data_IF_142302932832
#
_entry.id   IF_142302932832
#
_cell.length_a   1.000
_cell.length_b   1.000
_cell.length_c   1.000
_cell.angle_alpha   90.00
_cell.angle_beta   90.00
_cell.angle_gamma   90.00
#
_symmetry.space_group_name_H-M   'P 1'
#
loop_
_entity.id
_entity.type
_entity.pdbx_description
1 polymer ?
#
# COMPACT_ATOMS: atom_id res chain seq x y z
N UNK A 1 80.87 61.18 59.03
CA UNK A 1 79.52 60.25 59.24
C UNK A 1 78.13 61.19 58.16
N UNK A 2 78.65 61.49 57.33
CA UNK A 2 77.79 62.08 56.57
C UNK A 2 77.44 61.22 54.95
N UNK A 3 78.31 60.11 54.38
CA UNK A 3 78.44 58.91 53.66
C UNK A 3 77.51 58.36 54.02
N UNK A 4 77.17 57.97 55.07
CA UNK A 4 76.05 57.01 55.20
C UNK A 4 74.30 57.13 55.51
N UNK A 5 73.97 58.42 56.10
CA UNK A 5 72.93 58.63 55.39
C UNK A 5 72.62 59.62 54.28
N UNK A 6 73.56 59.36 53.52
CA UNK A 6 73.06 59.60 52.34
C UNK A 6 72.84 58.61 50.81
N UNK A 7 73.31 57.40 51.91
CA UNK A 7 73.30 56.00 50.97
C UNK A 7 71.88 55.99 51.48
N UNK A 8 71.57 55.95 52.71
CA UNK A 8 69.94 55.34 53.35
C UNK A 8 69.35 55.98 52.73
N UNK A 9 68.99 57.26 52.07
CA UNK A 9 68.42 57.59 51.19
C UNK A 9 68.25 57.48 49.96
N UNK A 10 69.10 57.37 49.20
CA UNK A 10 69.00 56.05 47.99
C UNK A 10 68.33 55.33 47.81
N UNK A 11 69.05 53.82 48.92
CA UNK A 11 68.72 53.32 48.64
C UNK A 11 67.27 53.12 49.40
N UNK A 12 66.55 54.13 49.92
CA UNK A 12 65.37 53.89 50.71
C UNK A 12 63.93 54.98 49.49
N UNK A 13 64.55 55.74 48.37
CA UNK A 13 64.19 56.21 47.46
C UNK A 13 64.10 55.16 46.14
N UNK A 14 64.92 54.19 46.18
CA UNK A 14 65.18 53.08 44.84
C UNK A 14 63.91 52.22 45.13
N UNK A 15 63.93 51.70 46.69
CA UNK A 15 63.18 50.99 47.02
C UNK A 15 61.84 51.03 46.94
N UNK A 16 61.85 52.29 47.53
CA UNK A 16 60.27 53.08 46.94
C UNK A 16 59.20 53.19 45.84
N UNK A 17 61.14 53.89 44.84
CA UNK A 17 60.23 53.50 43.34
C UNK A 17 60.31 51.97 42.25
N UNK A 18 60.84 51.06 43.24
CA UNK A 18 60.72 49.82 42.90
C UNK A 18 59.44 49.32 43.30
N UNK A 19 58.90 49.42 44.61
CA UNK A 19 57.71 48.91 45.55
C UNK A 19 56.17 49.91 44.40
N UNK A 20 56.40 51.01 43.93
CA UNK A 20 55.85 52.05 43.54
C UNK A 20 55.63 51.47 42.21
N UNK A 21 56.50 50.73 41.70
CA UNK A 21 56.62 50.10 40.05
C UNK A 21 55.80 48.98 39.86
N UNK A 22 56.21 47.90 41.28
CA UNK A 22 55.56 47.02 41.14
C UNK A 22 53.92 46.53 41.61
N UNK A 23 53.41 47.76 42.35
CA UNK A 23 52.46 47.88 42.78
C UNK A 23 51.24 48.36 41.93
N UNK A 24 51.96 49.33 41.16
CA UNK A 24 51.18 49.88 39.74
C UNK A 24 51.04 48.61 38.41
N UNK A 25 52.12 47.72 38.40
CA UNK A 25 51.67 46.38 37.40
C UNK A 25 50.30 45.77 38.06
N UNK A 26 50.78 45.17 39.40
CA UNK A 26 49.36 44.56 39.94
C UNK A 26 48.54 44.83 39.80
N UNK A 27 47.74 46.54 40.28
CA UNK A 27 47.14 47.35 39.80
C UNK A 27 46.41 47.26 38.58
N UNK A 28 47.90 48.07 38.08
CA UNK A 28 47.39 47.52 35.87
C UNK A 28 46.81 45.87 36.04
N UNK A 29 47.22 44.61 36.38
CA UNK A 29 46.62 43.66 35.80
C UNK A 29 45.03 43.45 36.57
N UNK A 30 44.94 43.69 37.72
CA UNK A 30 43.74 44.15 38.20
C UNK A 30 42.37 44.90 37.65
N UNK A 31 43.09 46.10 37.21
CA UNK A 31 42.29 46.74 36.50
C UNK A 31 42.27 46.16 35.10
N UNK A 32 42.81 45.48 34.12
CA UNK A 32 42.27 44.58 33.19
C UNK A 32 41.96 43.30 32.94
N UNK A 33 42.00 42.82 34.21
CA UNK A 33 40.94 41.57 34.54
C UNK A 33 39.98 41.95 34.95
N UNK A 34 39.43 43.13 35.55
CA UNK A 34 38.07 43.94 35.90
C UNK A 34 37.41 44.41 35.05
N UNK A 35 38.14 45.06 33.69
CA UNK A 35 37.49 45.21 32.46
C UNK A 35 37.11 44.22 31.43
N UNK A 36 38.56 43.28 31.00
CA UNK A 36 38.17 42.05 30.92
C UNK A 36 36.75 41.04 30.97
N UNK A 37 36.53 41.38 32.20
CA UNK A 37 35.46 40.86 33.41
C UNK A 37 34.30 41.01 32.89
N UNK A 38 34.20 42.67 33.17
CA UNK A 38 33.06 43.71 32.80
C UNK A 38 32.79 44.11 31.54
N UNK A 39 33.68 43.67 30.37
CA UNK A 39 33.56 43.27 29.12
C UNK A 39 32.67 41.91 28.76
N UNK A 40 32.93 40.81 29.63
CA UNK A 40 32.10 39.76 29.16
C UNK A 40 30.80 39.82 29.99
N UNK A 41 31.05 40.15 31.09
CA UNK A 41 29.65 40.35 31.28
C UNK A 41 28.76 41.37 30.91
N UNK A 42 28.88 42.61 30.40
CA UNK A 42 28.51 42.85 29.59
C UNK A 42 27.93 42.88 28.34
N UNK A 43 28.72 41.75 27.65
CA UNK A 43 28.57 40.92 26.40
C UNK A 43 28.08 40.17 26.56
N UNK A 44 27.67 38.97 27.68
CA UNK A 44 26.92 37.76 27.91
C UNK A 44 25.46 39.13 28.25
N UNK A 45 25.18 39.63 28.68
CA UNK A 45 24.05 40.37 29.25
C UNK A 45 23.33 41.14 28.15
N UNK A 46 24.30 41.82 27.06
CA UNK A 46 23.61 41.98 25.57
C UNK A 46 23.20 40.70 24.60
N UNK A 47 23.77 39.58 25.20
CA UNK A 47 23.25 38.43 24.49
C UNK A 47 22.04 38.09 24.93
N UNK A 48 21.91 37.47 25.84
CA UNK A 48 21.17 37.64 26.96
C UNK A 48 19.67 38.81 26.77
N UNK A 49 19.20 39.93 26.79
CA UNK A 49 18.62 40.76 26.40
C UNK A 49 18.18 40.54 24.67
N UNK A 50 18.94 40.28 23.64
CA UNK A 50 18.85 39.83 22.60
C UNK A 50 17.86 38.49 22.47
N UNK A 51 18.90 37.45 23.08
CA UNK A 51 18.08 36.32 22.91
C UNK A 51 16.25 36.33 23.81
N UNK A 52 16.62 36.73 24.64
CA UNK A 52 15.14 36.86 25.79
C UNK A 52 13.84 36.85 24.61
N UNK A 53 13.72 37.87 23.92
CA UNK A 53 12.56 38.24 23.25
C UNK A 53 11.99 36.98 22.10
N UNK A 54 13.38 36.37 21.61
CA UNK A 54 13.27 35.39 20.67
C UNK A 54 12.94 33.79 21.61
N UNK A 55 13.31 33.58 22.58
CA UNK A 55 12.96 32.80 23.48
C UNK A 55 11.47 32.55 23.77
N UNK A 56 10.89 33.77 24.35
CA UNK A 56 9.91 34.10 24.88
C UNK A 56 8.86 33.65 23.35
N UNK A 57 9.03 34.62 22.73
CA UNK A 57 8.20 34.09 21.10
C UNK A 57 8.38 32.50 20.98
N UNK A 58 9.34 31.78 21.04
CA UNK A 58 9.43 30.42 20.80
C UNK A 58 8.83 29.34 21.71
N UNK A 59 8.65 29.75 22.77
CA UNK A 59 7.97 28.96 24.09
C UNK A 59 6.54 29.95 23.51
N UNK A 60 5.72 30.87 23.75
CA UNK A 60 4.25 31.20 23.30
C UNK A 60 4.12 30.38 22.02
N UNK A 61 4.90 29.74 20.62
CA UNK A 61 4.60 29.19 19.84
C UNK A 61 4.22 27.81 20.17
N UNK A 62 5.37 27.37 21.28
CA UNK A 62 5.71 26.11 21.65
C UNK A 62 3.88 25.80 22.38
N UNK A 63 3.63 26.52 23.64
CA UNK A 63 2.65 26.27 24.25
C UNK A 63 1.41 26.75 23.92
N UNK A 64 1.57 27.40 22.77
CA UNK A 64 -0.04 27.96 21.81
C UNK A 64 -0.27 26.33 20.96
N UNK A 65 0.70 26.14 20.06
CA UNK A 65 1.17 24.75 19.54
C UNK A 65 0.03 23.54 19.98
N UNK A 66 0.70 23.35 20.74
CA UNK A 66 0.47 22.26 21.61
C UNK A 66 -1.17 22.48 22.12
N UNK A 67 -1.53 23.53 22.71
CA UNK A 67 -3.34 23.63 22.75
C UNK A 67 -4.07 23.32 21.23
N UNK A 68 -3.44 23.99 20.29
CA UNK A 68 -4.06 23.98 19.46
C UNK A 68 -3.97 22.28 18.40
N UNK A 69 -2.66 21.70 18.98
CA UNK A 69 -2.75 20.57 18.32
C UNK A 69 -3.52 19.28 19.28
N UNK A 70 -3.90 19.64 20.70
CA UNK A 70 -5.03 19.04 21.68
C UNK A 70 -6.11 19.37 20.88
N UNK A 71 -6.55 20.35 20.79
CA UNK A 71 -7.69 21.17 20.11
C UNK A 71 -8.02 19.96 18.63
N UNK A 72 -6.96 19.83 17.60
CA UNK A 72 -7.56 19.30 16.61
C UNK A 72 -7.43 17.79 17.00
N UNK A 73 -6.27 17.00 17.43
CA UNK A 73 -6.92 16.21 18.13
C UNK A 73 -8.19 15.73 19.12
N UNK A 74 -8.80 16.51 19.51
CA UNK A 74 -9.92 16.21 20.04
C UNK A 74 -11.16 16.12 19.03
N UNK A 75 -11.21 17.30 18.14
CA UNK A 75 -12.09 17.34 17.01
C UNK A 75 -11.58 15.89 15.96
N UNK A 76 -10.89 15.74 16.01
CA UNK A 76 -10.85 14.51 14.79
C UNK A 76 -11.11 13.26 15.41
N UNK A 77 -11.01 13.03 16.68
CA UNK A 77 -11.28 11.83 17.90
C UNK A 77 -12.97 11.47 18.46
N UNK A 78 -13.44 13.12 17.93
CA UNK A 78 -15.19 13.21 17.87
C UNK A 78 -15.75 12.65 16.70
N UNK A 79 -14.68 13.05 15.55
CA UNK A 79 -15.25 12.63 14.36
C UNK A 79 -15.03 11.25 14.20
N UNK A 80 -13.73 10.42 14.28
CA UNK A 80 -13.94 9.32 13.99
C UNK A 80 -14.78 8.48 15.32
N UNK A 81 -15.19 9.17 16.35
CA UNK A 81 -15.78 8.15 17.07
C UNK A 81 -17.40 8.42 16.53
N UNK A 82 -17.79 8.88 15.85
CA UNK A 82 -18.74 8.43 15.20
C UNK A 82 -19.19 8.06 14.17
N UNK A 83 -18.02 6.86 14.25
CA UNK A 83 -18.28 6.11 12.90
C UNK A 83 -17.49 4.34 13.66
N UNK A 84 -18.21 3.46 12.76
CA UNK A 84 -17.76 2.03 13.69
C UNK A 84 -16.83 1.44 13.30
N UNK A 85 -15.89 2.65 13.90
CA UNK A 85 -14.20 2.12 13.87
C UNK A 85 -13.93 1.90 15.49
N UNK A 86 -13.07 0.75 15.48
CA UNK A 86 -12.46 -0.06 16.53
C UNK A 86 -11.77 1.03 17.67
N UNK A 87 -12.07 1.58 18.58
CA UNK A 87 -11.80 2.27 19.95
C UNK A 87 -9.86 2.03 19.74
N UNK A 88 -9.10 1.05 20.23
CA UNK A 88 -7.97 0.94 19.10
C UNK A 88 -7.40 1.58 18.07
N UNK A 89 -8.39 1.31 16.87
CA UNK A 89 -7.89 2.17 15.72
C UNK A 89 -8.22 3.66 15.72
N UNK A 90 -8.89 4.07 16.30
CA UNK A 90 -9.40 5.57 16.75
C UNK A 90 -8.35 6.08 17.91
N UNK A 91 -7.77 5.46 18.74
CA UNK A 91 -6.70 5.88 19.59
C UNK A 91 -5.46 6.03 18.92
N UNK A 92 -4.94 4.66 18.21
CA UNK A 92 -4.26 4.70 16.93
C UNK A 92 -3.74 6.03 16.24
N UNK A 93 -5.09 6.23 15.99
CA UNK A 93 -5.35 7.31 14.40
C UNK A 93 -5.28 8.64 15.42
N UNK A 94 -5.61 8.77 16.58
CA UNK A 94 -5.45 10.19 17.24
C UNK A 94 -4.10 10.63 17.59
N UNK A 95 -3.54 9.43 17.67
CA UNK A 95 -2.19 9.45 18.59
C UNK A 95 -0.91 10.05 17.62
N UNK A 96 -1.04 9.13 16.28
CA UNK A 96 -0.41 9.63 14.90
C UNK A 96 -0.67 10.91 14.70
N UNK A 97 -1.73 11.54 14.94
CA UNK A 97 -1.94 13.01 14.55
C UNK A 97 -1.41 13.97 15.63
N UNK A 98 -1.35 13.44 16.83
CA UNK A 98 -0.82 14.33 17.89
C UNK A 98 0.53 14.34 17.84
N UNK A 99 1.59 13.02 17.31
CA UNK A 99 2.76 12.58 16.89
C UNK A 99 3.74 14.23 15.75
N UNK A 100 2.25 14.26 15.08
CA UNK A 100 2.69 14.73 13.51
C UNK A 100 2.45 16.09 13.92
N UNK A 101 1.79 16.23 14.59
CA UNK A 101 1.17 17.91 14.94
C UNK A 101 2.48 18.69 15.99
N UNK A 102 3.03 17.89 17.08
CA UNK A 102 3.78 18.07 18.01
C UNK A 102 5.45 18.36 17.12
N UNK A 103 5.66 17.36 16.47
CA UNK A 103 6.57 17.42 15.48
C UNK A 103 6.80 18.90 14.59
N UNK A 104 5.92 19.07 13.81
CA UNK A 104 5.72 20.40 13.21
C UNK A 104 5.58 21.73 14.13
N UNK A 105 5.58 21.59 15.35
CA UNK A 105 4.93 23.10 16.56
C UNK A 105 6.62 22.94 17.11
N UNK A 106 7.58 22.38 17.19
CA UNK A 106 8.75 22.04 17.74
C UNK A 106 9.61 22.33 16.22
N UNK A 107 9.26 22.10 15.28
CA UNK A 107 10.03 22.97 14.09
C UNK A 107 9.95 24.26 13.84
N UNK A 108 8.67 24.64 14.38
CA UNK A 108 8.18 26.02 14.03
C UNK A 108 8.31 26.49 15.20
N UNK A 109 9.08 26.32 16.66
CA UNK A 109 10.19 26.79 17.50
C UNK A 109 11.24 26.53 17.58
N UNK A 110 11.65 25.86 16.53
CA UNK A 110 13.42 25.78 16.58
C UNK A 110 13.80 26.70 15.50
N UNK A 111 12.43 27.20 14.81
CA UNK A 111 12.96 27.70 12.86
C UNK A 111 13.40 29.38 14.24
N UNK A 112 12.43 29.77 15.10
CA UNK A 112 12.26 31.04 15.76
C UNK A 112 13.73 31.26 16.68
N UNK A 113 14.06 30.16 16.97
CA UNK A 113 15.20 30.49 17.95
C UNK A 113 16.66 30.69 16.56
N UNK A 114 16.50 30.16 15.75
CA UNK A 114 17.51 30.50 14.26
C UNK A 114 18.43 29.30 14.42
N UNK A 115 17.84 28.12 14.55
CA UNK A 115 18.73 27.45 14.58
C UNK A 115 18.36 26.66 13.56
N UNK A 116 19.56 26.70 12.71
CA UNK A 116 19.99 26.15 11.49
C UNK A 116 19.21 24.67 10.95
N UNK A 117 18.20 24.94 9.52
CA UNK A 117 16.77 24.43 9.68
C UNK A 117 17.32 23.19 8.43
N UNK A 118 18.60 23.30 7.69
CA UNK A 118 19.12 22.72 7.08
C UNK A 118 19.25 20.77 7.57
N UNK A 119 19.90 20.71 8.45
CA UNK A 119 19.90 19.85 9.38
C UNK A 119 18.98 19.21 9.76
N UNK A 120 17.83 19.80 10.44
CA UNK A 120 16.67 18.81 10.39
C UNK A 120 15.78 18.65 9.38
N UNK A 121 15.71 19.41 8.33
CA UNK A 121 15.06 19.00 7.11
C UNK A 121 15.78 18.19 6.47
N UNK A 122 17.00 17.55 6.71
CA UNK A 122 17.80 16.91 6.10
C UNK A 122 17.44 15.51 6.80
N UNK A 123 17.22 15.40 8.35
CA UNK A 123 16.97 14.14 9.15
C UNK A 123 15.40 14.15 8.55
N UNK A 124 14.57 14.77 8.84
CA UNK A 124 13.13 14.78 8.49
C UNK A 124 12.97 14.11 7.34
N UNK A 125 13.85 14.27 5.99
CA UNK A 125 14.00 14.12 4.59
C UNK A 125 14.11 12.67 4.65
N UNK A 126 15.12 12.15 5.83
CA UNK A 126 16.06 10.44 5.54
C UNK A 126 15.07 10.07 6.64
N UNK A 127 14.21 10.79 7.51
CA UNK A 127 13.16 9.68 8.40
C UNK A 127 12.02 9.41 7.99
N UNK A 128 11.27 10.72 6.72
CA UNK A 128 10.80 10.38 6.11
C UNK A 128 10.43 9.27 4.76
N UNK A 129 11.72 8.76 4.21
CA UNK A 129 11.91 8.46 3.26
C UNK A 129 11.81 6.85 3.73
N UNK A 130 12.61 6.61 5.24
CA UNK A 130 12.41 5.43 5.31
C UNK A 130 11.06 5.21 6.04
N UNK A 131 10.33 5.95 6.56
CA UNK A 131 8.83 5.31 6.46
C UNK A 131 8.10 5.23 5.09
N UNK A 132 8.24 6.00 4.86
CA UNK A 132 7.14 5.96 2.87
C UNK A 132 7.94 4.17 2.63
N UNK A 133 9.08 4.13 2.56
CA UNK A 133 9.55 2.60 2.26
C UNK A 133 9.04 1.71 3.15
N UNK A 134 9.08 1.81 4.59
CA UNK A 134 7.89 1.09 5.52
C UNK A 134 6.74 0.89 5.25
N UNK A 135 5.57 2.00 4.63
CA UNK A 135 4.79 1.99 4.32
C UNK A 135 4.26 2.06 2.97
N UNK A 136 5.39 1.65 2.01
CA UNK A 136 4.94 1.50 0.81
C UNK A 136 3.42 0.23 -0.13
N UNK A 137 3.85 -0.96 1.12
CA UNK A 137 2.65 -2.22 0.49
C UNK A 137 0.90 -1.31 0.74
N UNK A 138 1.42 -0.38 1.73
CA UNK A 138 0.31 0.11 2.35
C UNK A 138 -0.72 1.06 1.53
N UNK A 139 0.24 2.18 1.22
CA UNK A 139 -0.39 2.95 0.11
C UNK A 139 -0.59 2.26 -1.58
N UNK A 140 0.42 1.15 -1.41
CA UNK A 140 -0.04 0.76 -3.15
C UNK A 140 -1.61 0.15 -2.87
N UNK A 141 -2.04 -0.58 -1.69
CA UNK A 141 -3.27 -1.20 -1.21
C UNK A 141 -3.92 0.04 -1.22
N UNK A 142 -4.11 1.11 -0.29
CA UNK A 142 -5.29 2.20 -0.93
C UNK A 142 -5.28 2.73 -1.75
N UNK A 143 -4.25 3.14 -2.94
CA UNK A 143 -4.31 3.51 -4.25
C UNK A 143 -5.20 2.69 -5.19
N UNK A 144 -4.41 1.19 -4.92
CA UNK A 144 -5.07 0.10 -5.49
C UNK A 144 -6.71 -0.06 -5.24
N UNK A 145 -6.87 0.33 -4.00
CA UNK A 145 -8.63 0.44 -3.92
C UNK A 145 -9.81 1.66 -4.05
N UNK A 146 -8.59 3.26 -4.04
CA UNK A 146 -9.32 4.08 -4.64
C UNK A 146 -9.20 3.94 -6.35
N UNK A 147 -8.28 3.60 -7.02
CA UNK A 147 -8.69 3.01 -8.49
C UNK A 147 -9.68 2.26 -9.11
N UNK A 148 -9.69 1.01 -8.04
CA UNK A 148 -10.91 0.11 -8.28
C UNK A 148 -12.30 0.81 -8.36
N UNK A 149 -12.66 1.61 -7.22
CA UNK A 149 -13.50 2.01 -6.32
C UNK A 149 -14.22 3.00 -7.92
N UNK A 150 -13.07 3.94 -8.65
CA UNK A 150 -13.29 4.92 -9.48
C UNK A 150 -13.39 4.44 -10.73
N UNK A 151 -12.63 3.50 -11.16
CA UNK A 151 -12.68 2.84 -12.64
C UNK A 151 -13.99 1.62 -12.64
N UNK A 152 -13.68 1.15 -11.61
CA UNK A 152 -14.74 0.56 -11.54
C UNK A 152 -14.74 -1.08 -12.36
N UNK A 153 -13.64 -1.53 -12.55
CA UNK A 153 -13.19 -2.77 -13.36
C UNK A 153 -14.35 -3.97 -13.02
N UNK A 154 -14.74 -4.07 -11.96
CA UNK A 154 -15.90 -4.88 -11.56
C UNK A 154 -17.00 -4.16 -10.06
N UNK A 155 -17.98 -4.65 -9.85
CA UNK A 155 -18.51 -4.33 -8.65
C UNK A 155 -18.90 -5.32 -7.72
N UNK A 156 -19.57 -4.83 -6.72
CA UNK A 156 -19.78 -6.10 -5.73
C UNK A 156 -21.30 -7.01 -6.32
N UNK A 157 -21.14 -8.10 -6.05
CA UNK A 157 -21.86 -8.83 -6.92
C UNK A 157 -21.23 -9.45 -8.36
N UNK A 158 -20.27 -9.07 -8.49
CA UNK A 158 -19.90 -9.68 -9.75
C UNK A 158 -18.95 -10.80 -9.64
N UNK A 159 -18.99 -12.04 -10.61
CA UNK A 159 -18.50 -12.96 -10.70
C UNK A 159 -16.81 -12.58 -11.14
N UNK A 160 -15.93 -12.45 -10.26
CA UNK A 160 -13.88 -12.10 -11.10
C UNK A 160 -13.45 -13.67 -10.67
N UNK A 161 -12.08 -13.46 -11.62
CA UNK A 161 -11.28 -14.12 -11.51
C UNK A 161 -10.06 -13.42 -11.23
N UNK A 162 -9.22 -13.99 -10.28
CA UNK A 162 -7.94 -13.03 -10.42
C UNK A 162 -7.02 -13.88 -9.48
N UNK A 163 -6.11 -13.95 -10.33
CA UNK A 163 -4.83 -15.34 -10.41
C UNK A 163 -5.94 -16.49 -10.25
N UNK A 164 -5.65 -17.11 -9.03
CA UNK A 164 -5.96 -18.72 -9.06
C UNK A 164 -7.52 -18.55 -8.11
N UNK A 165 -7.89 -17.40 -8.07
CA UNK A 165 -9.18 -17.38 -7.03
C UNK A 165 -10.29 -16.90 -8.05
N UNK A 166 -11.53 -17.89 -7.58
CA UNK A 166 -12.66 -17.50 -8.49
C UNK A 166 -13.79 -17.04 -7.81
N UNK A 167 -14.58 -15.83 -7.51
CA UNK A 167 -15.91 -15.85 -6.54
C UNK A 167 -16.33 -14.53 -7.12
N UNK A 168 -17.80 -14.59 -6.27
CA UNK A 168 -18.58 -13.45 -6.35
C UNK A 168 -17.63 -12.46 -5.18
N UNK A 169 -17.93 -10.99 -6.13
CA UNK A 169 -17.37 -9.95 -5.01
C UNK A 169 -18.47 -9.25 -4.24
N UNK A 170 -17.80 -9.50 -2.73
CA UNK A 170 -18.76 -9.28 -1.50
C UNK A 170 -18.51 -7.59 -1.56
N UNK A 171 -17.63 -7.20 -0.99
CA UNK A 171 -17.30 -5.78 -0.97
C UNK A 171 -15.92 -5.30 -0.94
N UNK A 172 -15.76 -4.05 -1.63
CA UNK A 172 -14.46 -3.21 -1.73
C UNK A 172 -14.63 -2.60 -0.74
N UNK A 173 -13.07 -3.19 0.34
CA UNK A 173 -12.83 -2.28 1.22
C UNK A 173 -11.84 -0.95 0.82
N UNK A 174 -11.04 -0.53 1.53
CA UNK A 174 -9.66 0.48 1.65
C UNK A 174 -8.48 -0.15 0.93
N UNK A 175 -8.35 -1.16 1.59
CA UNK A 175 -7.02 -1.90 1.33
C UNK A 175 -7.64 -3.51 0.98
N UNK A 176 -8.18 -4.27 0.68
CA UNK A 176 -8.74 -5.21 0.75
C UNK A 176 -10.18 -5.31 -0.18
N UNK A 177 -10.10 -6.17 -1.26
CA UNK A 177 -11.21 -6.89 -1.89
C UNK A 177 -11.59 -7.64 -1.27
N UNK A 178 -13.10 -8.44 -1.17
CA UNK A 178 -13.38 -9.10 -0.41
C UNK A 178 -14.38 -9.97 -1.62
N UNK A 179 -14.18 -11.22 -1.50
CA UNK A 179 -14.72 -12.06 -2.65
C UNK A 179 -15.03 -13.54 -1.49
N UNK A 180 -16.40 -14.26 -2.34
CA UNK A 180 -16.64 -15.29 -1.77
C UNK A 180 -16.61 -16.93 -2.96
N UNK A 181 -16.03 -17.33 -2.66
CA UNK A 181 -15.80 -18.60 -3.57
C UNK A 181 -17.16 -19.15 -3.45
N UNK A 182 -17.11 -20.10 -4.78
CA UNK A 182 -17.85 -20.87 -4.81
C UNK A 182 -18.46 -22.04 -3.93
N UNK A 183 -17.52 -22.28 -2.88
CA UNK A 183 -17.19 -23.58 -2.02
C UNK A 183 -17.42 -22.45 -0.35
N UNK A 184 -17.80 -20.88 -0.84
CA UNK A 184 -18.20 -20.43 0.73
C UNK A 184 -17.24 -19.84 1.38
N UNK A 185 -15.97 -19.94 0.52
CA UNK A 185 -14.84 -19.30 1.60
C UNK A 185 -14.87 -17.86 1.25
N UNK A 186 -14.64 -17.50 2.42
CA UNK A 186 -14.33 -15.64 2.23
C UNK A 186 -12.63 -15.41 1.78
N UNK A 187 -12.35 -15.16 0.73
CA UNK A 187 -11.15 -14.51 0.30
C UNK A 187 -10.77 -12.98 0.08
N UNK A 188 -9.56 -12.87 1.08
CA UNK A 188 -9.64 -11.31 1.46
C UNK A 188 -8.24 -11.30 0.33
N UNK A 189 -8.67 -10.27 -0.94
CA UNK A 189 -7.22 -9.83 -1.50
C UNK A 189 -6.83 -8.15 -1.52
N UNK A 190 -5.70 -8.17 -1.17
CA UNK A 190 -5.26 -6.72 -1.54
C UNK A 190 -5.24 -5.66 -2.74
N UNK A 191 -5.87 -4.40 -2.45
CA UNK A 191 -6.17 -4.21 -3.51
C UNK A 191 -5.12 -4.00 -4.33
N UNK A 192 -3.88 -3.38 -3.94
CA UNK A 192 -2.58 -3.57 -5.11
C UNK A 192 -2.15 -4.58 -6.08
N UNK A 193 -2.65 -6.04 -5.02
CA UNK A 193 -2.55 -6.85 -5.51
C UNK A 193 -4.25 -7.08 -6.85
N UNK A 194 -4.49 -6.80 -6.62
CA UNK A 194 -6.06 -6.99 -7.42
C UNK A 194 -5.57 -5.99 -8.73
N UNK A 195 -4.73 -4.94 -8.54
CA UNK A 195 -4.94 -3.76 -9.45
C UNK A 195 -3.36 -4.30 -10.35
N UNK A 196 -2.81 -4.71 -9.92
CA UNK A 196 -1.59 -5.42 -10.69
C UNK A 196 -1.91 -6.48 -11.54
N UNK A 197 -3.18 -7.56 -10.81
CA UNK A 197 -3.44 -8.60 -11.45
C UNK A 197 -4.25 -8.42 -12.60
N UNK A 198 -3.98 -9.57 -13.64
CA UNK A 198 -5.11 -10.13 -14.79
C UNK A 198 -6.51 -10.01 -14.51
N UNK A 199 -7.61 -8.98 -14.77
CA UNK A 199 -8.89 -9.45 -13.67
C UNK A 199 -9.80 -9.75 -15.13
N UNK A 200 -10.30 -10.72 -15.30
CA UNK A 200 -11.27 -11.76 -15.74
C UNK A 200 -12.76 -11.58 -14.95
N UNK A 201 -13.68 -10.78 -15.56
CA UNK A 201 -15.12 -10.33 -14.94
C UNK A 201 -16.28 -11.28 -15.80
N UNK A 202 -16.56 -11.97 -15.23
CA UNK A 202 -17.45 -12.72 -15.71
C UNK A 202 -18.83 -12.36 -16.15
N UNK A 203 -19.24 -11.46 -15.09
CA UNK A 203 -20.44 -10.98 -15.47
C UNK A 203 -21.00 -9.56 -15.93
N UNK A 204 -19.88 -8.99 -15.82
CA UNK A 204 -19.94 -7.69 -17.16
C UNK A 204 -20.70 -7.38 -18.30
N UNK A 205 -20.17 -8.56 -18.94
CA UNK A 205 -21.26 -8.93 -20.52
C UNK A 205 -22.23 -10.13 -19.66
N UNK A 206 -23.86 -9.64 -20.45
CA UNK A 206 -24.88 -10.51 -20.19
C UNK A 206 -24.31 -11.85 -20.63
N UNK A 207 -24.07 -12.41 -21.73
CA UNK A 207 -23.95 -13.46 -22.33
C UNK A 207 -22.45 -14.19 -22.14
N UNK A 208 -22.37 -15.54 -22.41
CA UNK A 208 -21.25 -16.11 -21.98
C UNK A 208 -21.37 -17.16 -23.11
N UNK A 209 -20.20 -17.78 -23.69
CA UNK A 209 -19.75 -18.86 -24.81
C UNK A 209 -19.78 -19.80 -23.70
N UNK A 210 -20.78 -21.04 -23.80
CA UNK A 210 -19.84 -22.36 -23.62
C UNK A 210 -19.22 -22.79 -24.69
N UNK A 211 -18.13 -23.53 -24.66
CA UNK A 211 -17.23 -24.17 -25.15
C UNK A 211 -17.33 -25.91 -24.83
N UNK A 212 -17.60 -26.99 -25.31
CA UNK A 212 -17.65 -28.27 -24.83
C UNK A 212 -17.34 -28.84 -26.30
N UNK A 213 -16.18 -29.97 -25.82
CA UNK A 213 -15.88 -30.95 -26.82
C UNK A 213 -16.16 -32.70 -26.79
N UNK A 214 -16.66 -33.09 -27.79
CA UNK A 214 -16.87 -34.44 -27.55
C UNK A 214 -16.29 -35.21 -28.67
N UNK A 215 -15.45 -36.42 -27.99
CA UNK A 215 -15.35 -37.35 -28.59
C UNK A 215 -15.83 -38.84 -29.57
N UNK A 216 -15.93 -38.92 -30.30
CA UNK A 216 -16.32 -39.88 -30.81
C UNK A 216 -15.48 -40.63 -32.13
N UNK A 217 -15.66 -42.20 -32.30
CA UNK A 217 -14.85 -43.34 -33.02
C UNK A 217 -14.63 -42.48 -34.13
N UNK A 218 -13.36 -43.40 -34.50
CA UNK A 218 -13.45 -43.16 -35.78
C UNK A 218 -14.20 -43.41 -37.22
N UNK A 219 -14.90 -45.00 -36.40
CA UNK A 219 -16.02 -45.61 -37.19
C UNK A 219 -17.17 -44.67 -37.06
N UNK A 220 -17.40 -43.84 -36.26
CA UNK A 220 -18.89 -43.51 -36.21
C UNK A 220 -18.77 -42.25 -37.34
N UNK A 221 -20.27 -42.09 -37.58
CA UNK A 221 -20.88 -40.91 -38.94
C UNK A 221 -20.52 -39.43 -37.85
N UNK A 222 -19.48 -38.89 -38.06
CA UNK A 222 -19.81 -37.74 -37.89
C UNK A 222 -20.81 -36.41 -37.87
N UNK A 223 -21.57 -36.85 -39.24
CA UNK A 223 -22.79 -35.95 -39.76
C UNK A 223 -24.18 -36.43 -39.05
N UNK A 224 -23.81 -37.64 -39.10
CA UNK A 224 -24.98 -38.49 -37.66
C UNK A 224 -24.67 -37.62 -36.09
N UNK A 225 -23.82 -37.57 -35.58
CA UNK A 225 -23.47 -37.15 -34.64
C UNK A 225 -23.72 -35.89 -34.64
N UNK A 226 -22.97 -34.78 -35.13
CA UNK A 226 -23.68 -33.24 -35.82
C UNK A 226 -25.15 -33.06 -35.40
N UNK A 227 -26.06 -34.13 -36.38
CA UNK A 227 -27.31 -33.66 -36.23
C UNK A 227 -27.76 -34.13 -34.99
N UNK A 228 -27.25 -34.92 -34.18
CA UNK A 228 -28.06 -35.30 -32.82
C UNK A 228 -27.77 -33.66 -32.09
N UNK A 229 -26.61 -33.34 -32.19
CA UNK A 229 -25.75 -32.53 -31.15
C UNK A 229 -26.85 -31.09 -31.72
N UNK A 230 -26.66 -31.06 -33.01
CA UNK A 230 -27.94 -29.36 -32.97
C UNK A 230 -29.84 -30.23 -32.91
N UNK A 231 -29.65 -31.13 -33.30
CA UNK A 231 -31.21 -31.72 -32.77
C UNK A 231 -31.29 -30.60 -31.07
N UNK A 232 -30.37 -31.66 -30.20
CA UNK A 232 -30.69 -31.25 -28.85
C UNK A 232 -30.21 -29.68 -28.80
N UNK A 233 -29.84 -29.14 -29.01
CA UNK A 233 -29.49 -27.33 -28.96
C UNK A 233 -30.45 -26.68 -29.57
N UNK A 234 -31.76 -26.98 -30.68
CA UNK A 234 -32.54 -26.45 -31.21
C UNK A 234 -33.70 -26.51 -30.11
N UNK A 235 -33.79 -27.66 -29.45
CA UNK A 235 -35.12 -28.32 -28.27
C UNK A 235 -34.53 -27.57 -26.98
N UNK A 236 -32.80 -27.17 -26.41
CA UNK A 236 -32.85 -26.35 -25.49
C UNK A 236 -33.17 -24.61 -25.49
N UNK A 237 -34.03 -24.41 -24.63
CA UNK A 237 -34.63 -22.96 -24.49
C UNK A 237 -33.67 -21.86 -23.84
N UNK A 238 -32.30 -22.37 -23.11
CA UNK A 238 -31.58 -21.65 -22.50
C UNK A 238 -30.39 -21.85 -23.46
N UNK A 239 -30.67 -22.10 -24.54
CA UNK A 239 -29.40 -21.67 -25.96
C UNK A 239 -29.58 -20.31 -26.77
N UNK A 240 -29.33 -19.42 -26.50
CA UNK A 240 -29.22 -18.44 -27.52
C UNK A 240 -29.23 -19.06 -28.70
N UNK A 241 -30.42 -18.28 -29.91
CA UNK A 241 -30.00 -18.47 -31.52
C UNK A 241 -29.46 -17.85 -31.87
N UNK A 242 -28.73 -16.32 -31.03
CA UNK A 242 -27.68 -15.42 -31.92
C UNK A 242 -26.59 -15.06 -30.78
N UNK A 243 -25.68 -15.01 -31.07
CA UNK A 243 -25.10 -16.02 -32.32
C UNK A 243 -24.98 -17.27 -32.70
N UNK A 244 -25.00 -17.32 -33.89
CA UNK A 244 -25.57 -18.99 -34.26
C UNK A 244 -24.39 -20.33 -33.66
N UNK A 245 -25.21 -21.17 -33.13
CA UNK A 245 -24.40 -22.10 -32.26
C UNK A 245 -23.45 -22.85 -33.08
N UNK A 246 -22.27 -23.39 -33.13
CA UNK A 246 -21.17 -23.78 -33.75
C UNK A 246 -21.02 -25.61 -33.55
N UNK A 247 -20.97 -26.32 -34.39
CA UNK A 247 -20.86 -27.72 -34.41
C UNK A 247 -19.94 -28.20 -35.70
N UNK A 248 -18.32 -28.45 -34.61
CA UNK A 248 -17.35 -28.41 -35.76
C UNK A 248 -16.55 -29.58 -35.48
N UNK A 249 -15.92 -30.68 -36.44
CA UNK A 249 -14.45 -31.29 -36.21
C UNK A 249 -13.90 -30.10 -35.76
N UNK A 250 -13.24 -30.72 -35.15
CA UNK A 250 -11.60 -29.80 -34.22
C UNK A 250 -10.15 -30.90 -34.63
N UNK A 251 -10.34 -31.85 -33.93
CA UNK A 251 -9.06 -32.69 -34.40
C UNK A 251 -9.58 -33.87 -34.29
N UNK A 252 -8.22 -34.44 -35.08
CA UNK A 252 -8.33 -36.31 -35.05
C UNK A 252 -6.91 -36.56 -33.77
N UNK A 253 -7.59 -37.10 -32.85
CA UNK A 253 -6.84 -37.95 -31.54
C UNK A 253 -6.33 -39.13 -32.06
N UNK A 254 -5.48 -39.19 -31.27
CA UNK A 254 -5.00 -41.06 -30.86
C UNK A 254 -5.88 -42.45 -31.34
N UNK A 255 -7.22 -41.93 -30.84
CA UNK A 255 -8.26 -42.74 -30.78
C UNK A 255 -9.52 -42.30 -30.74
N UNK A 256 -9.40 -41.10 -31.12
CA UNK A 256 -11.03 -40.55 -31.44
C UNK A 256 -10.83 -39.26 -31.84
N UNK A 257 -12.10 -38.81 -33.12
CA UNK A 257 -12.18 -37.66 -33.32
C UNK A 257 -13.17 -36.79 -32.44
N UNK A 258 -12.09 -35.49 -32.09
CA UNK A 258 -13.28 -34.38 -31.57
C UNK A 258 -14.26 -33.51 -32.01
N UNK A 259 -15.42 -33.35 -31.93
CA UNK A 259 -16.27 -32.32 -32.10
C UNK A 259 -16.30 -31.24 -30.89
N UNK A 260 -16.32 -29.50 -31.50
CA UNK A 260 -16.68 -28.91 -30.62
C UNK A 260 -17.83 -28.37 -31.12
N UNK A 261 -18.09 -28.02 -29.47
CA UNK A 261 -19.77 -27.50 -30.21
C UNK A 261 -19.74 -25.86 -29.13
N UNK A 262 -19.68 -24.90 -29.66
CA UNK A 262 -20.04 -23.40 -29.14
C UNK A 262 -21.42 -23.24 -29.22
N UNK A 263 -22.05 -22.71 -27.98
CA UNK A 263 -23.12 -22.35 -27.73
C UNK A 263 -23.26 -21.29 -26.91
N UNK A 264 -23.98 -20.15 -27.20
CA UNK A 264 -23.90 -18.71 -26.00
C UNK A 264 -25.09 -19.11 -25.62
N UNK A 265 -25.27 -18.49 -23.68
CA UNK A 265 -26.09 -18.63 -22.77
C UNK A 265 -26.38 -17.61 -22.09
N UNK A 266 -27.66 -16.93 -21.59
CA UNK A 266 -27.10 -15.94 -20.58
C UNK A 266 -26.31 -16.07 -18.98
N UNK A 267 -25.69 -15.14 -18.44
CA UNK A 267 -24.46 -15.77 -17.45
C UNK A 267 -24.68 -16.47 -16.55
N UNK A 268 -26.17 -16.44 -15.93
CA UNK A 268 -27.24 -16.94 -15.04
C UNK A 268 -27.27 -18.47 -14.91
N UNK A 269 -27.35 -18.96 -16.77
CA UNK A 269 -28.03 -19.79 -16.65
C UNK A 269 -26.24 -21.06 -17.44
N UNK A 270 -25.01 -20.24 -17.94
CA UNK A 270 -23.88 -21.00 -17.96
C UNK A 270 -23.56 -22.07 -17.24
N UNK A 271 -23.52 -22.49 -16.10
CA UNK A 271 -23.02 -23.45 -14.89
C UNK A 271 -24.11 -24.76 -15.69
N UNK A 272 -25.24 -24.43 -15.39
CA UNK A 272 -26.48 -25.62 -15.28
C UNK A 272 -26.73 -25.82 -16.93
N UNK A 273 -26.87 -25.10 -18.18
CA UNK A 273 -26.71 -25.71 -19.58
C UNK A 273 -25.42 -26.60 -20.45
N UNK A 274 -24.43 -26.00 -19.11
CA UNK A 274 -22.69 -26.48 -19.30
C UNK A 274 -23.01 -28.00 -19.03
N UNK A 275 -23.83 -28.40 -17.87
CA UNK A 275 -24.32 -29.75 -17.62
C UNK A 275 -24.85 -30.35 -18.25
N UNK A 276 -26.42 -29.94 -18.48
CA UNK A 276 -27.59 -30.28 -19.04
C UNK A 276 -27.03 -30.99 -20.57
N UNK A 277 -25.77 -29.86 -21.49
CA UNK A 277 -25.40 -30.37 -23.10
C UNK A 277 -24.78 -31.61 -22.67
N UNK A 278 -24.26 -31.92 -21.28
CA UNK A 278 -22.80 -32.76 -21.05
C UNK A 278 -23.66 -34.17 -21.14
N UNK A 279 -24.61 -33.90 -20.61
CA UNK A 279 -25.54 -35.04 -20.05
C UNK A 279 -26.61 -35.91 -21.46
N UNK A 280 -26.76 -34.61 -22.00
CA UNK A 280 -27.65 -34.93 -22.96
C UNK A 280 -26.75 -35.21 -24.10
N UNK A 281 -25.74 -34.93 -24.51
CA UNK A 281 -25.30 -35.56 -25.85
C UNK A 281 -24.54 -36.99 -25.57
N UNK A 282 -24.03 -37.01 -24.30
CA UNK A 282 -24.20 -38.20 -23.91
C UNK A 282 -25.24 -39.15 -23.88
N UNK A 283 -25.99 -38.95 -23.37
CA UNK A 283 -27.20 -39.64 -23.44
C UNK A 283 -27.90 -40.35 -25.01
N UNK A 284 -27.82 -39.07 -26.15
CA UNK A 284 -28.43 -39.20 -27.24
C UNK A 284 -27.39 -39.85 -28.13
N UNK A 285 -26.07 -40.10 -27.75
CA UNK A 285 -25.06 -40.79 -28.52
C UNK A 285 -25.33 -42.39 -28.32
N UNK A 286 -25.30 -42.53 -26.91
CA UNK A 286 -25.88 -44.10 -26.66
C UNK A 286 -26.86 -44.37 -27.06
N UNK A 287 -27.94 -43.77 -26.97
CA UNK A 287 -29.02 -44.01 -27.82
C UNK A 287 -29.13 -44.75 -29.04
N UNK A 288 -28.22 -43.65 -29.93
CA UNK A 288 -28.21 -43.73 -31.19
C UNK A 288 -26.98 -44.62 -31.55
N UNK A 289 -26.11 -45.12 -30.91
CA UNK A 289 -25.17 -45.98 -31.63
C UNK A 289 -24.45 -45.38 -32.10
N UNK A 290 -23.91 -43.84 -31.48
CA UNK A 290 -22.50 -43.45 -31.65
C UNK A 290 -21.76 -43.86 -30.50
N UNK A 291 -20.36 -44.18 -31.21
CA UNK A 291 -19.37 -44.55 -29.83
C UNK A 291 -18.75 -43.65 -29.55
N UNK A 292 -18.48 -43.90 -28.18
CA UNK A 292 -17.41 -42.74 -27.33
C UNK A 292 -16.38 -43.72 -27.61
N UNK A 293 -15.05 -43.26 -28.05
CA UNK A 293 -14.07 -44.95 -27.75
C UNK A 293 -13.33 -44.57 -26.68
N UNK A 294 -12.92 -45.82 -26.38
CA UNK A 294 -12.00 -46.05 -25.44
C UNK A 294 -10.51 -45.62 -26.00
N UNK A 295 -9.50 -45.44 -25.24
CA UNK A 295 -7.83 -45.86 -25.86
C UNK A 295 -8.08 -47.25 -26.41
N UNK A 296 -7.57 -46.85 -27.42
CA UNK A 296 -7.24 -47.70 -28.73
C UNK A 296 -5.84 -48.64 -29.00
N UNK A 297 -5.76 -49.73 -29.03
CA UNK A 297 -4.33 -50.15 -29.25
C UNK A 297 -4.19 -51.44 -30.30
N UNK A 298 -3.88 -50.98 -31.33
CA UNK A 298 -3.23 -52.02 -32.46
C UNK A 298 -1.84 -52.97 -31.99
N UNK A 299 -2.51 -54.54 -31.86
CA UNK A 299 -1.16 -55.52 -31.41
C UNK A 299 -1.64 -55.96 -32.34
N UNK A 300 0.11 -55.81 -33.18
CA UNK A 300 0.84 -56.81 -34.56
C UNK A 300 1.32 -58.10 -33.40
N UNK A 301 0.88 -59.71 -33.18
CA UNK A 301 1.24 -60.73 -32.70
C UNK A 301 2.52 -61.03 -33.96
N UNK A 302 3.33 -61.16 -33.76
CA UNK A 302 4.54 -61.86 -34.74
C UNK A 302 4.72 -63.61 -34.04
N UNK A 303 4.23 -64.53 -34.87
CA UNK A 303 4.55 -65.62 -34.56
C UNK A 303 6.15 -65.90 -34.43
N UNK A 304 6.41 -66.42 -33.54
CA UNK A 304 7.27 -67.30 -33.12
C UNK A 304 7.91 -68.17 -33.93
N UNK A 305 9.22 -67.64 -35.51
CA UNK A 305 9.32 -68.75 -36.20
C UNK A 305 10.27 -69.49 -35.31
#
# INVERSE_FOLDING_TARGET
MTGLYSLGEEVSEVIAEEAADDTGEVIGSIQESVEQTSGLFSDAMGYMQKALPTVIIALVILILGIFISKLIAKIVGKAVSKSNVNGAAKSFLVSLIKIILYIAVIIMALSVLKVPMSSIITILGAAGLAISLALQNCLSNLSGGFIILFTKPFTAGDIIELDESVGTVRDIGIFYTKITTFDNKTVFIPNGKVTDAKIINYTETPTRRIDLSFDISYSADFGKARDIILGIIAQEKLILKAPEPIVRMSSHNNSSVSIDVLVWVNNADYLTERYNMTEAVKTAFDDSGIEIPFPQLDIHVKDKV
#
